data_IF_352235653336
#
_entry.id   IF_352235653336
#
_cell.length_a   1.000
_cell.length_b   1.000
_cell.length_c   1.000
_cell.angle_alpha   90.00
_cell.angle_beta   90.00
_cell.angle_gamma   90.00
#
_symmetry.space_group_name_H-M   'P 1'
#
loop_
_entity.id
_entity.type
_entity.pdbx_description
1 polymer ?
#
# COMPACT_ATOMS: atom_id res chain seq x y z
N UNK A 1 -24.62 11.29 -4.16
CA UNK A 1 -22.64 11.08 -4.37
C UNK A 1 -22.25 11.20 -2.40
N UNK A 2 -23.32 11.12 -1.59
CA UNK A 2 -22.96 11.32 -0.46
C UNK A 2 -22.56 9.53 0.46
N UNK A 3 -23.24 8.30 -0.62
CA UNK A 3 -22.81 7.16 -0.39
C UNK A 3 -21.07 7.28 -0.74
N UNK A 4 -20.45 7.23 -1.69
CA UNK A 4 -19.32 6.97 -2.05
C UNK A 4 -18.53 7.37 -0.76
N UNK A 5 -18.54 8.95 -0.63
CA UNK A 5 -17.82 9.62 0.17
C UNK A 5 -18.30 8.63 1.85
N UNK A 6 -18.63 8.50 2.18
CA UNK A 6 -19.24 7.87 3.67
C UNK A 6 -17.95 6.23 3.19
N UNK A 7 -18.31 5.64 2.81
CA UNK A 7 -16.90 4.58 2.18
C UNK A 7 -15.84 4.47 2.25
N UNK A 8 -15.74 5.57 1.37
CA UNK A 8 -14.18 5.80 1.76
C UNK A 8 -13.83 6.69 3.16
N UNK A 9 -14.47 7.09 3.62
CA UNK A 9 -13.84 7.79 5.08
C UNK A 9 -14.15 6.41 5.90
N UNK A 10 -14.71 5.16 5.73
CA UNK A 10 -14.70 4.22 6.71
C UNK A 10 -13.57 3.49 5.96
N UNK A 11 -12.79 3.32 5.45
CA UNK A 11 -11.42 2.43 4.32
C UNK A 11 -10.65 3.26 5.11
N UNK A 12 -10.32 4.55 5.12
CA UNK A 12 -9.74 5.55 5.74
C UNK A 12 -9.26 5.35 6.90
N UNK A 13 -10.54 5.42 8.28
CA UNK A 13 -10.62 5.21 9.50
C UNK A 13 -9.58 3.71 9.75
N UNK A 14 -9.73 2.99 9.29
CA UNK A 14 -9.65 1.66 9.21
C UNK A 14 -7.92 1.35 8.82
N UNK A 15 -7.90 2.18 7.66
CA UNK A 15 -6.52 1.75 7.42
C UNK A 15 -5.38 3.24 7.11
N UNK A 16 -4.76 3.48 7.96
CA UNK A 16 -3.63 4.47 7.89
C UNK A 16 -2.82 4.48 6.39
N UNK A 17 -3.13 3.57 6.26
CA UNK A 17 -2.30 3.57 4.14
C UNK A 17 -2.98 4.52 3.47
N UNK A 18 -4.30 4.34 3.35
CA UNK A 18 -5.27 4.76 2.55
C UNK A 18 -5.57 6.02 3.44
N UNK A 19 -5.23 6.72 4.09
CA UNK A 19 -5.53 8.06 5.47
C UNK A 19 -4.21 8.98 4.17
N UNK A 20 -2.90 8.60 4.32
CA UNK A 20 -1.71 9.18 3.75
C UNK A 20 -1.79 9.26 2.76
N UNK A 21 -1.90 7.67 1.64
CA UNK A 21 -1.47 7.42 0.05
C UNK A 21 -2.46 8.40 -0.61
N UNK A 22 -1.63 9.31 -1.57
CA UNK A 22 -2.72 10.35 -2.29
C UNK A 22 -3.24 9.21 -3.24
N UNK A 23 -4.22 9.13 -3.65
CA UNK A 23 -5.41 8.65 -4.66
C UNK A 23 -5.20 9.74 -5.49
N UNK A 24 -4.94 8.52 -7.16
CA UNK A 24 -5.43 9.36 -8.26
C UNK A 24 -6.21 8.67 -9.12
N UNK A 25 -6.85 9.45 -9.49
CA UNK A 25 -7.97 9.03 -10.57
C UNK A 25 -7.48 8.50 -11.88
N UNK A 26 -7.54 7.68 -12.27
CA UNK A 26 -7.43 7.13 -14.09
C UNK A 26 -8.15 7.05 -15.04
N UNK A 27 -8.23 7.07 -16.05
CA UNK A 27 -9.28 7.02 -16.88
C UNK A 27 -8.41 5.17 -17.63
N UNK A 28 -9.56 4.35 -17.51
CA UNK A 28 -9.41 3.11 -17.93
C UNK A 28 -8.65 2.20 -16.59
N UNK A 29 -8.43 1.11 -16.80
CA UNK A 29 -7.89 0.04 -16.10
C UNK A 29 -6.08 -0.20 -15.61
N UNK A 30 -5.69 0.93 -16.92
CA UNK A 30 -4.17 0.96 -16.76
C UNK A 30 -3.21 2.54 -16.89
N UNK A 31 -2.33 1.92 -15.61
CA UNK A 31 -1.49 3.39 -15.35
C UNK A 31 -0.73 3.98 -16.19
N UNK A 32 0.21 4.11 -17.34
CA UNK A 32 1.06 4.68 -17.84
C UNK A 32 2.27 6.05 -17.56
N UNK A 33 3.55 5.66 -16.74
CA UNK A 33 4.02 6.63 -16.88
C UNK A 33 5.59 5.84 -17.42
N UNK A 34 6.40 7.02 -17.55
CA UNK A 34 7.65 7.22 -18.10
C UNK A 34 8.51 7.57 -17.14
N UNK A 35 9.80 6.41 -16.99
CA UNK A 35 10.99 6.49 -16.16
C UNK A 35 11.79 6.27 -16.56
N UNK A 36 12.80 7.41 -16.42
CA UNK A 36 14.58 7.23 -16.70
C UNK A 36 15.00 6.18 -16.04
N UNK A 37 15.34 5.15 -16.44
CA UNK A 37 16.35 3.88 -16.15
C UNK A 37 17.55 4.75 -15.94
N UNK A 38 18.13 5.19 -16.91
CA UNK A 38 20.13 5.42 -16.82
C UNK A 38 20.34 6.51 -17.46
N UNK A 39 20.92 7.50 -16.51
CA UNK A 39 21.53 8.81 -17.26
C UNK A 39 22.34 8.60 -18.43
N UNK A 40 23.26 9.27 -19.57
CA UNK A 40 24.08 9.64 -20.30
C UNK A 40 25.27 9.63 -19.22
N UNK A 41 26.46 9.28 -19.70
CA UNK A 41 27.93 9.43 -19.01
C UNK A 41 28.13 10.76 -19.49
N UNK A 42 28.91 11.52 -18.49
CA UNK A 42 29.50 12.55 -19.07
C UNK A 42 30.70 13.07 -18.97
N UNK A 43 31.34 13.64 -19.40
CA UNK A 43 32.94 13.44 -19.09
C UNK A 43 33.88 14.87 -19.31
N UNK A 44 34.64 14.88 -18.58
CA UNK A 44 35.70 16.28 -19.27
C UNK A 44 36.52 16.14 -20.02
N UNK A 45 36.81 16.58 -21.44
CA UNK A 45 38.12 16.43 -22.43
C UNK A 45 38.71 17.52 -22.14
N UNK A 46 39.58 16.87 -23.20
CA UNK A 46 40.83 17.86 -23.54
C UNK A 46 40.72 18.70 -24.64
N UNK A 47 41.47 19.93 -25.31
CA UNK A 47 41.39 20.08 -26.48
C UNK A 47 42.09 19.49 -27.64
N UNK A 48 40.79 19.28 -28.63
CA UNK A 48 40.97 18.35 -29.74
C UNK A 48 40.63 16.92 -28.89
N UNK A 49 40.32 16.79 -27.81
CA UNK A 49 39.97 15.45 -27.91
C UNK A 49 38.21 15.18 -28.21
N UNK A 50 37.79 14.00 -28.30
CA UNK A 50 36.81 13.76 -28.61
C UNK A 50 35.75 13.12 -27.66
N UNK A 51 34.48 13.34 -27.53
CA UNK A 51 33.35 12.90 -26.84
C UNK A 51 32.55 11.42 -27.38
N UNK A 52 32.46 10.51 -27.20
CA UNK A 52 31.26 9.29 -27.83
C UNK A 52 30.12 9.75 -27.24
N UNK A 53 29.24 10.27 -28.07
CA UNK A 53 27.66 10.97 -27.86
C UNK A 53 26.90 9.76 -27.55
N UNK A 54 26.21 9.85 -26.44
CA UNK A 54 25.57 8.78 -25.42
C UNK A 54 23.99 9.38 -25.39
N UNK A 55 22.69 9.03 -25.34
CA UNK A 55 21.78 9.46 -24.76
C UNK A 55 21.20 8.77 -23.25
N UNK A 56 20.02 8.89 -22.34
CA UNK A 56 19.45 8.32 -21.41
C UNK A 56 18.60 7.30 -21.92
N UNK A 57 18.19 6.48 -21.18
CA UNK A 57 16.96 5.13 -21.58
C UNK A 57 16.42 5.66 -20.30
N UNK A 58 15.39 5.83 -21.62
CA UNK A 58 13.84 5.90 -20.88
C UNK A 58 12.75 4.73 -20.53
N UNK A 59 12.34 4.21 -19.77
CA UNK A 59 10.96 3.02 -19.94
C UNK A 59 9.63 3.56 -19.80
N UNK A 60 9.00 2.68 -20.15
CA UNK A 60 7.72 3.32 -19.65
C UNK A 60 7.18 1.92 -18.80
N UNK A 61 6.63 2.55 -17.52
CA UNK A 61 6.06 1.43 -16.87
C UNK A 61 4.34 1.39 -16.71
N UNK A 62 4.09 0.37 -16.73
CA UNK A 62 2.55 0.59 -16.42
C UNK A 62 2.03 -0.29 -15.50
N UNK A 63 0.81 0.32 -14.41
CA UNK A 63 0.85 0.17 -13.81
C UNK A 63 -0.89 -0.57 -13.72
N UNK A 64 -0.99 -1.72 -13.52
CA UNK A 64 -2.53 -2.19 -13.56
C UNK A 64 -3.25 -2.04 -12.28
N UNK A 65 -4.24 -1.78 -12.77
CA UNK A 65 -5.54 -1.41 -11.35
C UNK A 65 -6.41 -2.75 -11.57
N UNK A 66 -6.28 -3.66 -10.32
CA UNK A 66 -7.26 -4.49 -10.52
C UNK A 66 -8.66 -5.00 -9.62
N UNK A 67 -9.14 -5.58 -10.05
CA UNK A 67 -10.77 -5.63 -10.01
C UNK A 67 -11.15 -6.04 -8.06
N UNK A 68 -11.30 -5.80 -7.43
CA UNK A 68 -11.67 -5.90 -6.11
C UNK A 68 -13.23 -6.09 -5.99
N UNK A 69 -13.96 -7.10 -5.81
CA UNK A 69 -15.19 -7.05 -5.47
C UNK A 69 -15.65 -8.39 -4.37
N UNK A 70 -16.24 -7.51 -3.81
CA UNK A 70 -17.32 -8.00 -2.72
C UNK A 70 -18.90 -8.05 -2.77
N UNK A 71 -19.43 -9.57 -2.81
CA UNK A 71 -20.85 -9.79 -2.82
C UNK A 71 -21.49 -9.62 -1.43
N UNK A 72 -22.24 -9.22 -0.85
CA UNK A 72 -23.24 -8.98 0.54
C UNK A 72 -24.86 -10.11 0.01
N UNK A 73 -24.89 -10.68 0.59
CA UNK A 73 -26.20 -11.75 0.40
C UNK A 73 -26.97 -12.25 2.01
N UNK A 74 -27.75 -11.02 2.22
CA UNK A 74 -28.42 -11.09 3.48
C UNK A 74 -29.58 -11.84 3.12
N UNK A 75 -30.07 -12.98 3.63
CA UNK A 75 -31.37 -13.56 3.66
C UNK A 75 -32.90 -12.45 4.46
N UNK A 76 -33.83 -12.44 3.03
CA UNK A 76 -34.51 -11.45 3.55
C UNK A 76 -35.28 -11.27 4.62
N UNK A 77 -35.73 -12.46 5.12
CA UNK A 77 -36.27 -13.32 6.42
C UNK A 77 -36.03 -13.14 7.34
N UNK A 78 -34.32 -13.13 7.44
CA UNK A 78 -33.51 -12.67 8.57
C UNK A 78 -33.53 -11.01 8.95
N UNK A 79 -33.15 -10.37 7.85
CA UNK A 79 -33.24 -8.42 7.94
C UNK A 79 -34.37 -8.15 8.42
N UNK A 80 -35.98 -8.65 7.79
CA UNK A 80 -36.98 -8.25 8.11
C UNK A 80 -37.75 -8.52 9.51
N UNK A 81 -36.67 -9.46 10.40
CA UNK A 81 -37.38 -9.61 11.56
C UNK A 81 -36.29 -9.42 12.54
N UNK A 82 -34.96 -8.55 12.25
CA UNK A 82 -34.46 -7.98 13.13
C UNK A 82 -34.57 -6.96 13.68
N UNK A 83 -34.48 -6.29 15.07
CA UNK A 83 -35.04 -6.07 15.61
C UNK A 83 -35.13 -4.43 15.37
N UNK A 84 -33.74 -3.96 15.09
CA UNK A 84 -32.80 -2.77 14.47
C UNK A 84 -33.54 -2.33 12.89
N UNK A 85 -34.55 -3.42 12.15
CA UNK A 85 -34.86 -2.97 10.81
C UNK A 85 -33.81 -3.32 9.88
N UNK A 86 -34.17 -4.02 8.60
CA UNK A 86 -33.64 -4.51 7.56
C UNK A 86 -32.53 -3.77 6.95
N UNK A 87 -32.22 -2.44 6.96
CA UNK A 87 -31.64 -1.51 6.72
C UNK A 87 -30.26 -1.46 7.53
N UNK A 88 -30.16 -1.13 9.06
CA UNK A 88 -29.67 -1.10 10.22
C UNK A 88 -29.15 -2.62 9.88
N UNK A 89 -29.58 -3.94 10.21
CA UNK A 89 -28.98 -5.23 9.92
C UNK A 89 -27.88 -5.13 8.46
N UNK A 90 -28.31 -4.89 7.37
CA UNK A 90 -27.61 -5.00 6.13
C UNK A 90 -26.12 -4.05 6.78
N UNK A 91 -26.59 -2.65 6.73
CA UNK A 91 -25.54 -2.23 7.35
C UNK A 91 -23.95 -2.61 8.21
N UNK A 92 -24.50 -3.23 8.91
CA UNK A 92 -23.75 -3.89 9.84
C UNK A 92 -22.66 -5.02 9.24
N UNK A 93 -23.63 -5.66 8.31
CA UNK A 93 -22.97 -6.74 8.01
C UNK A 93 -22.00 -6.54 6.50
N UNK A 94 -22.68 -4.90 5.28
CA UNK A 94 -21.65 -4.67 4.94
C UNK A 94 -20.28 -3.49 5.48
N UNK A 95 -20.54 -3.03 6.83
CA UNK A 95 -19.35 -3.02 6.85
C UNK A 95 -18.08 -3.72 7.54
N UNK A 96 -18.43 -5.10 7.52
CA UNK A 96 -17.36 -6.71 7.39
C UNK A 96 -16.47 -6.66 6.16
N UNK A 97 -17.65 -6.18 4.86
CA UNK A 97 -16.78 -6.26 3.85
C UNK A 97 -16.04 -5.18 3.28
N UNK A 98 -16.23 -3.90 3.67
CA UNK A 98 -15.41 -2.69 3.05
C UNK A 98 -14.03 -2.96 4.45
N UNK A 99 -13.73 -3.68 5.83
CA UNK A 99 -12.91 -3.87 6.40
C UNK A 99 -12.11 -5.00 5.76
N UNK A 100 -12.97 -6.24 5.48
CA UNK A 100 -12.05 -6.93 4.70
C UNK A 100 -11.46 -6.63 3.09
N UNK A 101 -12.21 -5.60 2.61
CA UNK A 101 -11.54 -5.14 1.52
C UNK A 101 -10.08 -4.20 1.12
N UNK A 102 -10.25 -3.73 2.84
CA UNK A 102 -9.30 -2.33 3.18
C UNK A 102 -8.38 -3.55 3.99
N UNK A 103 -8.85 -4.69 4.39
CA UNK A 103 -7.45 -5.54 4.54
C UNK A 103 -6.98 -6.39 3.35
N UNK A 104 -7.08 -6.92 2.61
CA UNK A 104 -6.97 -7.53 1.25
C UNK A 104 -6.51 -6.60 0.47
N UNK A 105 -6.66 -5.66 0.81
CA UNK A 105 -6.01 -4.24 -0.33
C UNK A 105 -4.06 -4.23 0.09
N UNK A 106 -4.64 -3.75 2.19
CA UNK A 106 -3.59 -3.44 2.50
C UNK A 106 -1.93 -4.84 2.26
N UNK A 107 -3.13 -6.04 2.74
CA UNK A 107 -1.91 -7.37 2.39
C UNK A 107 -1.55 -7.56 1.20
N UNK A 108 -2.17 -7.14 -0.11
CA UNK A 108 -1.37 -6.78 -1.51
C UNK A 108 -0.59 -5.78 -1.73
N UNK A 109 -0.54 -4.95 -1.47
CA UNK A 109 -0.05 -3.54 -0.92
C UNK A 109 1.62 -4.05 -0.91
N UNK A 110 1.72 -4.91 0.24
CA UNK A 110 3.01 -5.51 0.57
C UNK A 110 3.17 -6.69 -0.27
N UNK A 111 2.43 -8.05 -1.01
CA UNK A 111 2.81 -8.86 -1.05
C UNK A 111 2.41 -9.24 -2.10
N UNK A 112 1.70 -8.90 -2.58
CA UNK A 112 0.89 -8.78 -4.18
C UNK A 112 1.82 -9.30 -5.44
N UNK A 113 1.46 -10.00 -6.10
CA UNK A 113 2.70 -10.50 -7.03
C UNK A 113 1.91 -11.00 -8.15
N UNK A 114 1.43 -9.88 -8.93
CA UNK A 114 0.71 -9.96 -10.68
C UNK A 114 1.17 -11.29 -11.24
N UNK A 115 2.95 -11.66 -11.06
CA UNK A 115 3.49 -13.02 -11.98
C UNK A 115 3.20 -14.00 -11.42
N UNK A 116 2.72 -14.61 -9.96
CA UNK A 116 1.94 -15.58 -9.65
C UNK A 116 0.68 -15.70 -9.54
N UNK A 117 -0.30 -14.82 -9.42
CA UNK A 117 -1.49 -14.49 -8.80
C UNK A 117 -2.06 -13.19 -10.23
N UNK A 118 -2.38 -13.49 -11.28
CA UNK A 118 -2.53 -12.45 -12.54
C UNK A 118 -3.94 -11.62 -11.81
N UNK A 119 -4.76 -11.87 -11.11
CA UNK A 119 -5.69 -11.05 -10.22
C UNK A 119 -5.18 -10.03 -9.21
N UNK A 120 -4.16 -10.14 -8.89
CA UNK A 120 -3.25 -9.18 -7.58
C UNK A 120 -2.30 -8.16 -8.84
N UNK A 121 -2.44 -7.06 -7.30
CA UNK A 121 -1.67 -5.93 -7.40
C UNK A 121 -0.29 -6.14 -7.50
N UNK A 122 0.49 -5.82 -8.06
CA UNK A 122 1.98 -6.06 -7.79
C UNK A 122 2.62 -4.62 -6.63
N UNK A 123 2.46 -5.43 -5.33
CA UNK A 123 3.57 -4.98 -3.65
C UNK A 123 4.42 -4.74 -3.76
N UNK A 124 4.87 -3.86 -2.82
CA UNK A 124 6.53 -3.12 -2.20
C UNK A 124 7.37 -4.49 -2.16
N UNK A 125 6.88 -5.72 -1.73
CA UNK A 125 7.69 -6.26 -1.85
C UNK A 125 8.48 -6.75 -3.04
N UNK A 126 7.63 -6.93 -3.95
CA UNK A 126 8.08 -7.22 -5.48
C UNK A 126 9.32 -6.35 -6.03
N UNK A 127 9.07 -5.00 -5.34
CA UNK A 127 10.28 -3.77 -6.28
C UNK A 127 11.51 -4.11 -5.10
N UNK A 128 11.16 -4.57 -3.75
CA UNK A 128 12.12 -4.34 -2.50
C UNK A 128 12.40 -5.86 -2.30
N UNK A 129 12.52 -6.81 -4.03
CA UNK A 129 12.91 -8.28 -3.46
C UNK A 129 14.30 -8.74 -3.32
N UNK A 130 15.49 -7.82 -3.34
CA UNK A 130 16.47 -7.89 -3.94
C UNK A 130 17.08 -6.70 -2.38
N UNK A 131 18.28 -7.62 -1.65
CA UNK A 131 19.01 -6.47 -1.13
C UNK A 131 20.01 -5.92 -1.67
N UNK A 132 19.74 -4.31 -1.07
CA UNK A 132 20.74 -3.06 -1.88
C UNK A 132 19.80 -1.83 -1.82
N UNK A 133 20.33 -0.90 -2.08
CA UNK A 133 19.49 0.17 -2.24
C UNK A 133 18.90 0.80 -1.07
N UNK A 134 17.43 0.71 -1.24
CA UNK A 134 16.69 1.05 -0.33
C UNK A 134 16.18 0.37 0.79
N UNK A 135 16.47 -1.69 0.22
CA UNK A 135 16.47 -2.64 1.27
C UNK A 135 17.86 -2.87 1.96
N UNK A 136 17.30 -2.93 2.91
CA UNK A 136 18.53 -3.09 4.05
C UNK A 136 18.73 -4.55 4.86
N UNK A 137 19.35 -4.93 5.16
CA UNK A 137 19.10 -6.74 6.09
C UNK A 137 19.67 -6.00 7.70
N UNK A 138 18.82 -6.63 8.09
CA UNK A 138 18.93 -6.78 9.76
C UNK A 138 19.67 -7.60 10.33
N UNK A 139 20.35 -8.46 9.05
CA UNK A 139 21.15 -10.01 9.20
C UNK A 139 20.64 -11.02 9.82
N UNK A 140 19.21 -11.00 10.34
CA UNK A 140 18.61 -12.59 11.22
C UNK A 140 18.88 -13.62 9.57
N UNK A 141 18.99 -14.65 10.62
CA UNK A 141 18.97 -16.13 9.61
C UNK A 141 17.38 -17.10 9.94
N UNK A 142 16.79 -16.71 10.84
CA UNK A 142 15.66 -17.66 11.61
C UNK A 142 14.73 -17.65 10.75
N UNK A 143 14.64 -18.88 10.07
CA UNK A 143 13.77 -19.12 9.08
C UNK A 143 11.97 -19.75 9.44
N UNK A 144 11.63 -18.84 8.90
CA UNK A 144 9.80 -18.42 9.48
C UNK A 144 9.63 -18.08 10.15
N UNK A 145 10.62 -16.80 10.84
CA UNK A 145 10.02 -16.10 12.05
C UNK A 145 10.72 -14.47 11.72
N UNK A 146 11.17 -14.44 10.72
CA UNK A 146 11.39 -13.53 10.46
C UNK A 146 10.94 -11.97 9.88
N UNK A 147 10.56 -10.41 10.26
CA UNK A 147 9.57 -9.86 9.77
C UNK A 147 10.66 -8.88 8.77
N UNK A 148 9.76 -7.87 8.74
CA UNK A 148 10.23 -6.49 7.74
C UNK A 148 9.75 -5.12 8.68
N UNK A 149 10.12 -4.26 8.61
CA UNK A 149 9.53 -2.82 8.65
C UNK A 149 10.10 -2.19 7.36
N UNK A 150 8.53 -1.72 6.44
CA UNK A 150 8.40 -0.99 5.56
C UNK A 150 8.58 0.35 5.59
N UNK A 151 9.05 1.16 4.68
CA UNK A 151 9.41 2.98 4.94
C UNK A 151 8.53 3.52 3.68
N UNK A 152 7.34 4.40 3.50
CA UNK A 152 6.75 4.92 2.58
C UNK A 152 7.11 6.22 2.09
N UNK A 153 7.12 6.70 1.04
CA UNK A 153 7.31 8.03 0.96
C UNK A 153 5.85 8.18 -0.21
N UNK A 154 5.40 9.25 0.43
CA UNK A 154 4.10 9.80 -0.48
C UNK A 154 4.20 11.11 -0.87
N UNK A 155 5.19 11.96 -0.04
CA UNK A 155 6.00 13.02 -0.58
C UNK A 155 6.12 13.47 -2.30
N UNK A 156 6.06 14.58 -2.76
CA UNK A 156 7.19 14.82 -4.05
C UNK A 156 8.38 14.89 -3.33
N UNK A 157 9.41 14.34 -4.54
CA UNK A 157 10.63 14.46 -4.46
C UNK A 157 11.16 15.48 -5.57
N UNK A 158 12.13 16.55 -5.41
CA UNK A 158 12.66 17.38 -6.73
C UNK A 158 13.80 16.93 -6.75
N UNK A 159 13.39 15.91 -8.48
CA UNK A 159 14.28 15.37 -9.46
C UNK A 159 14.70 16.69 -10.52
N UNK A 160 15.92 16.11 -11.42
CA UNK A 160 16.16 16.60 -12.39
C UNK A 160 15.63 17.31 -13.27
N UNK A 161 14.09 16.31 -13.41
CA UNK A 161 13.57 16.74 -14.78
C UNK A 161 12.07 17.17 -14.00
N UNK A 162 11.90 17.83 -12.27
CA UNK A 162 11.08 18.13 -12.07
C UNK A 162 10.62 17.27 -11.01
N UNK A 163 9.31 17.57 -10.66
CA UNK A 163 8.53 16.72 -9.17
C UNK A 163 8.32 15.57 -9.59
N UNK A 164 8.86 14.72 -8.98
CA UNK A 164 9.11 13.05 -8.81
C UNK A 164 7.78 12.88 -7.81
N UNK A 165 6.75 12.29 -7.85
CA UNK A 165 6.18 12.30 -7.13
C UNK A 165 6.49 10.69 -6.30
N UNK A 166 5.87 10.40 -4.96
CA UNK A 166 6.32 8.99 -3.81
C UNK A 166 5.61 7.91 -4.49
N UNK A 167 4.63 6.97 -3.53
CA UNK A 167 3.72 6.17 -3.68
C UNK A 167 2.14 6.71 -3.75
N UNK A 168 1.60 6.51 -4.82
CA UNK A 168 0.54 7.02 -5.72
C UNK A 168 -0.96 5.67 -5.28
N UNK A 169 -1.78 5.57 -5.33
CA UNK A 169 -2.56 4.79 -6.01
C UNK A 169 -3.83 5.20 -6.74
N UNK A 170 -3.30 4.38 -7.67
CA UNK A 170 -4.25 4.78 -9.19
C UNK A 170 -5.45 3.76 -8.83
N UNK A 171 -7.00 4.80 -9.39
CA UNK A 171 -7.96 4.08 -9.33
C UNK A 171 -8.44 4.36 -10.62
N UNK A 172 -8.89 3.38 -11.16
CA UNK A 172 -8.99 2.98 -12.18
C UNK A 172 -10.73 3.77 -12.48
N UNK A 173 -11.01 4.27 -13.71
CA UNK A 173 -12.07 5.02 -14.05
C UNK A 173 -13.08 6.01 -12.74
N UNK A 174 -11.89 6.27 -11.96
CA UNK A 174 -12.21 7.73 -10.69
C UNK A 174 -13.40 6.88 -9.64
N UNK A 175 -13.20 5.63 -9.62
CA UNK A 175 -14.29 4.91 -8.72
C UNK A 175 -13.76 4.69 -8.39
N UNK A 176 -13.78 5.19 -7.03
CA UNK A 176 -13.96 5.26 -5.27
C UNK A 176 -14.96 3.69 -4.95
N UNK A 177 -14.51 3.34 -4.30
CA UNK A 177 -15.35 1.81 -3.63
C UNK A 177 -16.71 2.17 -3.71
N UNK A 178 -17.14 1.63 -4.15
CA UNK A 178 -18.95 1.49 -4.43
C UNK A 178 -19.35 1.30 -3.63
N UNK A 179 -20.58 0.84 -3.71
CA UNK A 179 -21.48 -0.17 -3.21
C UNK A 179 -22.79 -0.09 -3.65
N UNK A 180 -23.03 -1.03 -4.40
CA UNK A 180 -24.34 -1.12 -5.22
C UNK A 180 -25.67 -2.15 -4.99
N UNK A 181 -26.17 -1.21 -4.45
CA UNK A 181 -27.29 -2.04 -3.84
C UNK A 181 -28.52 -2.87 -4.95
N UNK A 182 -28.25 -3.90 -5.04
CA UNK A 182 -29.05 -4.73 -5.85
C UNK A 182 -31.07 -5.06 -5.54
N UNK A 183 -30.99 -4.45 -4.12
CA UNK A 183 -32.40 -5.16 -3.81
C UNK A 183 -32.43 -6.45 -3.39
N UNK A 184 -33.63 -7.13 -3.53
CA UNK A 184 -33.67 -8.22 -3.80
C UNK A 184 -33.68 -9.21 -4.91
N UNK A 185 -32.98 -10.25 -4.60
CA UNK A 185 -31.91 -11.38 -5.24
C UNK A 185 -33.00 -12.28 -4.97
N UNK A 186 -33.14 -13.33 -5.60
CA UNK A 186 -32.94 -14.88 -5.54
C UNK A 186 -31.63 -15.84 -5.79
N UNK A 187 -30.80 -16.01 -4.37
CA UNK A 187 -29.86 -16.94 -4.28
C UNK A 187 -29.97 -18.79 -3.94
N UNK A 188 -29.64 -19.49 -4.39
CA UNK A 188 -29.39 -20.91 -4.19
C UNK A 188 -29.21 -21.12 -2.67
N UNK A 189 -30.05 -21.92 -2.13
CA UNK A 189 -29.58 -22.80 -0.66
C UNK A 189 -28.07 -23.48 -1.04
N UNK A 190 -27.49 -23.00 -0.25
CA UNK A 190 -25.57 -24.33 0.02
C UNK A 190 -26.32 -25.30 -0.23
N UNK A 191 -25.90 -25.84 -1.55
CA UNK A 191 -25.62 -27.70 -1.62
C UNK A 191 -27.04 -27.66 -2.64
N UNK A 192 -27.42 -26.64 -2.71
CA UNK A 192 -28.67 -27.10 -3.90
C UNK A 192 -28.47 -26.04 -5.28
N UNK A 193 -28.36 -26.82 -6.50
CA UNK A 193 -28.97 -26.14 -7.45
C UNK A 193 -29.94 -26.00 -7.93
N UNK A 194 -31.20 -25.56 -7.21
CA UNK A 194 -32.49 -25.53 -7.76
C UNK A 194 -33.38 -24.89 -6.44
N UNK A 195 -32.92 -25.37 -5.31
CA UNK A 195 -34.26 -24.36 -4.16
C UNK A 195 -33.46 -23.18 -4.36
N UNK A 196 -33.88 -22.22 -4.19
CA UNK A 196 -33.97 -20.78 -4.46
C UNK A 196 -34.12 -20.02 -3.05
N UNK A 197 -33.88 -19.24 -2.08
CA UNK A 197 -34.70 -18.45 -1.25
C UNK A 197 -34.25 -16.78 -1.67
N UNK A 198 -35.04 -15.36 -1.34
CA UNK A 198 -35.14 -14.01 -1.36
C UNK A 198 -33.75 -13.74 -0.37
N UNK A 199 -32.87 -12.90 -1.24
CA UNK A 199 -31.78 -12.26 -0.36
C UNK A 199 -31.70 -11.11 -0.56
N UNK A 200 -31.28 -10.11 -0.18
CA UNK A 200 -30.65 -8.50 0.11
C UNK A 200 -29.66 -8.99 -0.86
N UNK A 201 -29.21 -7.99 -1.54
CA UNK A 201 -27.73 -8.29 -2.45
C UNK A 201 -27.23 -6.98 -2.07
N UNK A 202 -25.31 -6.52 -2.36
CA UNK A 202 -24.83 -5.52 -2.60
C UNK A 202 -23.83 -5.73 -2.80
N UNK A 203 -23.46 -4.98 -3.66
CA UNK A 203 -22.32 -5.31 -4.61
C UNK A 203 -21.23 -4.13 -3.97
N UNK A 204 -19.88 -4.54 -3.32
CA UNK A 204 -18.93 -3.77 -3.27
C UNK A 204 -17.49 -3.91 -4.02
N UNK A 205 -17.64 -2.59 -4.81
CA UNK A 205 -16.10 -2.71 -6.20
C UNK A 205 -15.36 -1.91 -5.36
N UNK A 206 -13.96 -2.03 -5.98
CA UNK A 206 -13.07 -1.36 -5.89
C UNK A 206 -11.58 -1.52 -6.59
N UNK A 207 -11.27 -1.15 -7.53
CA UNK A 207 -9.96 -0.86 -8.70
C UNK A 207 -8.97 -0.21 -8.45
N UNK A 208 -8.21 -0.89 -7.06
CA UNK A 208 -6.75 0.19 -7.16
C UNK A 208 -5.64 -0.45 -7.86
N UNK A 209 -4.49 0.01 -7.95
CA UNK A 209 -3.58 -0.14 -8.23
C UNK A 209 -2.40 0.88 -6.87
N UNK A 210 -1.07 0.26 -7.19
CA UNK A 210 -0.40 0.40 -6.38
C UNK A 210 0.91 1.17 -7.42
N UNK A 211 1.46 3.07 -7.83
CA UNK A 211 2.56 3.17 -8.30
C UNK A 211 3.23 3.68 -7.04
N UNK A 212 4.35 2.79 -7.83
CA UNK A 212 5.79 3.44 -7.21
C UNK A 212 6.99 3.83 -8.68
N UNK A 213 6.80 5.33 -8.54
CA UNK A 213 7.90 5.90 -9.10
C UNK A 213 8.90 5.91 -9.50
N UNK A 214 9.31 5.70 -8.04
CA UNK A 214 10.93 5.33 -7.82
C UNK A 214 11.03 4.51 -6.89
N UNK A 215 12.32 3.73 -7.09
CA UNK A 215 12.69 2.69 -5.95
C UNK A 215 13.05 3.24 -4.29
N UNK A 216 13.45 4.59 -4.57
CA UNK A 216 13.89 4.96 -3.49
C UNK A 216 12.66 5.73 -2.87
N UNK A 217 11.34 5.51 -2.87
CA UNK A 217 9.86 6.15 -2.34
C UNK A 217 9.97 5.14 -1.84
N UNK A 218 10.31 3.78 -1.61
CA UNK A 218 10.05 3.06 -0.68
C UNK A 218 11.25 2.48 0.44
N UNK A 219 11.20 1.81 1.16
CA UNK A 219 12.39 1.42 1.98
C UNK A 219 11.65 -0.40 2.60
N UNK A 220 13.15 -1.04 2.17
CA UNK A 220 12.58 -2.38 3.65
C UNK A 220 13.31 -2.60 4.61
N UNK A 221 13.25 -2.11 5.58
CA UNK A 221 14.60 -3.11 6.23
C UNK A 221 14.17 -4.50 6.99
N UNK A 222 14.34 -5.66 6.25
CA UNK A 222 14.37 -7.20 6.16
C UNK A 222 15.55 -8.01 7.24
N UNK A 223 14.65 -9.24 7.26
CA UNK A 223 15.50 -10.01 7.93
C UNK A 223 15.62 -9.85 9.82
N UNK A 224 14.56 -9.35 10.02
CA UNK A 224 14.79 -9.35 11.64
C UNK A 224 14.08 -10.21 12.08
N UNK A 225 14.81 -10.49 13.88
CA UNK A 225 14.70 -11.57 14.27
C UNK A 225 14.87 -11.47 15.77
N UNK A 226 14.54 -12.48 16.48
CA UNK A 226 14.62 -12.31 17.85
C UNK A 226 15.87 -11.16 18.35
N UNK A 227 17.06 -12.34 17.49
CA UNK A 227 18.90 -11.95 17.96
C UNK A 227 18.99 -10.67 17.12
N UNK A 228 18.11 -10.26 15.62
CA UNK A 228 18.90 -9.03 15.15
C UNK A 228 18.12 -7.69 15.32
N UNK A 229 17.77 -7.66 15.94
CA UNK A 229 16.56 -6.78 16.45
C UNK A 229 16.51 -4.65 15.17
N UNK A 230 15.57 -4.32 15.19
CA UNK A 230 15.88 -2.93 14.69
C UNK A 230 16.64 -2.18 15.26
N UNK A 231 17.98 -1.71 14.90
CA UNK A 231 18.83 -0.51 15.63
C UNK A 231 18.49 0.34 15.02
N UNK A 232 18.93 1.75 15.60
CA UNK A 232 18.07 3.52 15.09
C UNK A 232 19.33 3.82 13.60
N UNK A 233 20.82 2.92 14.19
CA UNK A 233 21.37 3.31 12.67
C UNK A 233 20.88 2.83 11.51
N UNK A 234 20.52 1.69 11.86
CA UNK A 234 19.88 0.31 10.76
C UNK A 234 18.60 1.61 9.96
N UNK A 235 17.62 1.40 10.61
CA UNK A 235 16.69 2.88 10.72
C UNK A 235 17.34 3.92 9.86
N UNK A 236 17.94 4.58 10.37
CA UNK A 236 18.86 5.69 9.70
C UNK A 236 19.27 5.40 8.49
N UNK A 237 19.97 4.54 8.11
CA UNK A 237 20.46 3.84 6.79
C UNK A 237 19.45 3.91 5.51
N UNK A 238 18.49 2.36 6.21
CA UNK A 238 17.20 3.45 5.34
C UNK A 238 16.65 4.41 4.58
N UNK A 239 16.45 5.41 5.63
CA UNK A 239 15.57 6.90 5.43
C UNK A 239 17.10 7.23 5.04
N UNK A 240 18.38 7.28 4.96
CA UNK A 240 19.37 8.04 4.19
C UNK A 240 19.17 7.17 3.20
N UNK A 241 19.69 6.08 2.75
CA UNK A 241 19.12 5.55 1.33
C UNK A 241 17.78 6.05 0.88
N UNK A 242 16.78 6.05 1.10
CA UNK A 242 15.45 6.90 0.19
C UNK A 242 15.77 8.11 0.04
N UNK A 243 16.91 9.58 0.44
CA UNK A 243 17.11 10.31 0.00
C UNK A 243 16.87 10.70 -1.64
N UNK A 244 16.51 11.95 -2.26
CA UNK A 244 15.97 12.60 -1.86
C UNK A 244 14.24 13.07 -1.16
N UNK A 245 13.64 11.00 -1.13
CA UNK A 245 12.27 11.51 -1.06
C UNK A 245 12.02 11.14 0.93
N UNK A 246 11.43 11.98 1.33
CA UNK A 246 11.40 12.59 2.67
C UNK A 246 10.20 10.88 3.26
N UNK A 247 10.75 10.13 4.45
CA UNK A 247 9.62 8.75 4.85
C UNK A 247 8.42 9.45 5.66
N UNK A 248 7.54 9.82 5.20
CA UNK A 248 6.22 9.97 5.64
C UNK A 248 5.52 8.32 6.79
N UNK A 249 5.90 7.61 6.25
CA UNK A 249 5.08 6.99 7.21
C UNK A 249 6.03 4.99 7.03
N UNK A 250 5.79 4.56 8.50
CA UNK A 250 6.72 3.90 8.64
C UNK A 250 5.90 2.36 9.14
N UNK A 251 6.06 0.86 8.65
CA UNK A 251 4.75 0.11 8.58
C UNK A 251 5.85 -1.14 9.30
N UNK A 252 5.31 -2.06 10.45
CA UNK A 252 6.04 -3.20 10.39
C UNK A 252 4.87 -3.89 11.84
N UNK A 253 5.41 -5.15 11.78
CA UNK A 253 4.23 -5.91 12.96
C UNK A 253 4.20 -5.21 14.89
N UNK A 254 3.60 -5.74 14.62
CA UNK A 254 3.31 -5.18 16.72
C UNK A 254 4.72 -5.85 17.20
N UNK A 255 5.45 -6.89 17.02
CA UNK A 255 6.25 -7.60 17.35
C UNK A 255 7.42 -6.79 17.29
N UNK A 256 7.75 -6.13 16.16
CA UNK A 256 8.70 -5.19 15.66
C UNK A 256 8.68 -4.11 16.27
N UNK A 257 7.41 -3.56 16.46
CA UNK A 257 7.00 -1.74 17.15
C UNK A 257 7.29 -2.10 18.90
N UNK A 258 7.16 -3.21 19.44
CA UNK A 258 7.60 -3.34 20.77
C UNK A 258 8.94 -3.41 20.92
N UNK A 259 9.63 -3.62 19.72
CA UNK A 259 11.58 -3.63 19.92
C UNK A 259 12.13 -2.01 20.25
N UNK A 260 10.97 -1.67 18.86
CA UNK A 260 11.25 0.06 18.29
C UNK A 260 10.68 0.81 19.62
N UNK A 261 10.11 0.44 19.98
CA UNK A 261 9.67 1.57 21.39
C UNK A 261 10.29 1.11 22.42
N UNK A 262 10.94 0.24 22.77
CA UNK A 262 12.27 -0.35 24.09
C UNK A 262 13.05 0.64 23.85
N UNK A 263 13.84 0.92 22.18
CA UNK A 263 14.69 1.75 21.68
C UNK A 263 14.60 3.04 22.85
N UNK A 264 13.58 3.55 22.70
CA UNK A 264 13.11 4.94 23.22
C UNK A 264 13.63 5.26 24.77
N UNK A 265 13.82 4.26 25.30
CA UNK A 265 13.92 3.76 27.12
C UNK A 265 15.37 3.95 27.46
N UNK A 266 15.90 3.59 26.20
CA UNK A 266 17.82 3.16 26.38
C UNK A 266 18.85 4.56 26.04
N UNK A 267 18.40 5.30 25.09
CA UNK A 267 19.19 6.15 24.04
C UNK A 267 18.95 7.62 24.67
N UNK A 268 18.24 8.03 25.68
CA UNK A 268 17.87 9.42 26.11
C UNK A 268 17.71 10.31 24.84
N UNK A 269 16.69 9.55 23.79
CA UNK A 269 16.08 10.14 22.75
C UNK A 269 15.08 11.23 22.78
N UNK A 270 14.94 11.65 24.04
CA UNK A 270 14.05 11.80 24.73
C UNK A 270 14.46 14.15 24.49
N UNK A 271 16.03 14.34 24.42
CA UNK A 271 16.55 15.59 24.57
C UNK A 271 16.84 16.07 22.96
N UNK A 272 16.57 15.75 21.71
CA UNK A 272 15.85 16.80 20.69
C UNK A 272 15.66 16.65 19.71
N UNK A 273 14.62 17.22 19.84
CA UNK A 273 13.16 17.46 19.09
C UNK A 273 13.36 17.45 17.66
N UNK A 274 14.41 18.06 17.30
CA UNK A 274 14.49 18.64 16.03
C UNK A 274 15.35 17.18 14.66
N UNK A 275 15.70 16.32 15.27
CA UNK A 275 16.06 15.19 14.31
C UNK A 275 16.49 13.50 13.87
N UNK A 276 15.15 13.46 15.02
CA UNK A 276 15.06 11.53 15.05
C UNK A 276 13.09 11.46 15.11
N UNK A 277 13.08 12.25 16.08
CA UNK A 277 11.39 11.96 17.04
C UNK A 277 10.43 12.54 16.31
N UNK A 278 10.44 13.08 14.82
CA UNK A 278 9.22 13.41 14.22
C UNK A 278 9.26 12.66 13.39
N UNK A 279 9.92 11.81 12.80
CA UNK A 279 10.02 10.33 12.57
C UNK A 279 9.26 9.54 13.20
N UNK A 280 8.95 9.43 14.09
CA UNK A 280 8.18 8.34 15.30
C UNK A 280 7.04 9.02 15.94
N UNK A 281 6.83 10.03 15.55
CA UNK A 281 5.59 10.94 15.73
C UNK A 281 4.37 10.42 14.31
N UNK A 282 4.60 10.26 13.54
CA UNK A 282 3.91 9.61 12.63
C UNK A 282 3.75 8.15 11.90
N UNK A 283 5.10 7.06 12.80
CA UNK A 283 5.05 6.14 12.47
C UNK A 283 3.51 5.71 12.94
N UNK A 284 2.50 5.54 12.26
CA UNK A 284 1.08 4.84 12.70
C UNK A 284 1.94 2.98 12.35
N UNK A 285 1.61 2.72 13.65
CA UNK A 285 1.69 1.41 13.04
C UNK A 285 0.04 0.43 13.34
N UNK A 286 0.06 -0.65 12.32
CA UNK A 286 -0.73 -1.29 11.85
C UNK A 286 -0.58 -2.77 11.98
N UNK A 287 -1.24 -3.92 12.42
CA UNK A 287 -1.24 -5.18 12.46
C UNK A 287 -1.73 -5.83 11.31
#
# INVERSE_FOLDING_TARGET
>A
NEPTIGIVESLSQLNAFFTLAPVKQIDGGMYKYQQRASLPTVGFRDLNGGVTPQKSVIRDVVVECKDMLGVSEVDKSLADRAKEGAIAFRQKEDAGFLSAMANTFNSKAYYGNSATTAAEIDGVGRVLSSLGGTCISATGSSAGVMSSMYFWSFSDAIGVSGRVPGVEIPIANGQLPSALDLGVQMAFQTGSTTAKYPVYTTIFEFKPGLAIYDSRSVGRLCNIDSGHLPTIPLINSVITAMMPFQCDLITCSKTVYNYVQALKGTTGFDQNPQTGLEIFKRARFFD
#
